data_IF_887854679065
#
_entry.id   IF_887854679065
#
_cell.length_a   1.000
_cell.length_b   1.000
_cell.length_c   1.000
_cell.angle_alpha   90.00
_cell.angle_beta   90.00
_cell.angle_gamma   90.00
#
_symmetry.space_group_name_H-M   'P 1'
#
loop_
_entity.id
_entity.type
_entity.pdbx_description
1 polymer ?
#
# COMPACT_ATOMS: atom_id res chain seq x y z
N UNK A 1 -4.53 45.33 -29.73
CA UNK A 1 -4.98 44.10 -28.83
C UNK A 1 -4.52 43.99 -27.91
N UNK A 2 -4.50 43.85 -26.38
CA UNK A 2 -3.11 43.48 -25.45
C UNK A 2 -3.09 42.01 -25.34
N UNK A 3 -1.90 41.53 -25.29
CA UNK A 3 -2.01 39.42 -24.83
C UNK A 3 -2.41 39.84 -23.33
N UNK A 4 -3.07 39.06 -22.74
CA UNK A 4 -3.93 38.98 -21.69
C UNK A 4 -2.84 37.70 -21.33
N UNK A 5 -1.50 37.59 -20.48
CA UNK A 5 -1.10 36.05 -19.86
C UNK A 5 -1.52 35.90 -18.62
N UNK A 6 -2.48 35.22 -18.78
CA UNK A 6 -3.13 34.74 -17.40
C UNK A 6 -2.22 33.33 -16.97
N UNK A 7 -1.36 34.07 -15.96
CA UNK A 7 -0.44 33.27 -14.95
C UNK A 7 -1.28 32.23 -14.13
N UNK A 8 -1.45 30.93 -14.14
CA UNK A 8 -2.26 30.35 -13.37
C UNK A 8 -1.04 30.08 -12.52
N UNK A 9 -1.45 30.60 -10.91
CA UNK A 9 -0.41 29.92 -9.85
C UNK A 9 -0.96 28.70 -9.21
N UNK A 10 -0.46 27.60 -9.52
CA UNK A 10 -1.12 26.12 -8.82
C UNK A 10 -0.37 26.91 -7.46
N UNK A 11 -1.30 26.42 -6.18
CA UNK A 11 -0.95 26.53 -5.10
C UNK A 11 -0.42 25.54 -4.80
N UNK A 12 0.97 25.02 -4.83
CA UNK A 12 1.70 23.79 -3.87
C UNK A 12 1.67 24.15 -2.44
N UNK A 13 0.36 23.07 -2.25
CA UNK A 13 0.69 22.69 -0.54
C UNK A 13 1.31 22.40 -0.47
N UNK A 14 2.62 22.86 0.51
CA UNK A 14 4.21 21.56 0.47
C UNK A 14 3.60 21.17 2.23
N UNK A 15 2.87 20.48 2.49
CA UNK A 15 2.94 19.71 3.43
C UNK A 15 4.44 19.62 4.04
N UNK A 16 4.84 20.62 4.73
CA UNK A 16 6.00 20.36 5.43
C UNK A 16 6.30 19.24 6.22
N UNK A 17 6.29 18.03 6.40
CA UNK A 17 6.24 16.79 7.09
C UNK A 17 7.23 17.66 8.13
N UNK A 18 7.81 18.28 8.98
CA UNK A 18 8.69 18.93 10.19
C UNK A 18 8.33 17.50 11.20
N UNK A 19 9.18 16.59 10.62
CA UNK A 19 9.20 15.43 11.84
C UNK A 19 10.66 16.60 12.60
N UNK A 20 10.05 17.22 13.79
CA UNK A 20 11.03 17.07 15.05
C UNK A 20 11.11 16.20 15.90
N UNK A 21 12.47 15.63 15.75
CA UNK A 21 13.03 14.70 17.32
C UNK A 21 12.31 15.61 18.54
N UNK A 22 11.08 14.84 18.77
CA UNK A 22 10.47 15.02 20.15
C UNK A 22 11.41 14.03 21.20
N UNK A 23 12.14 14.58 21.90
CA UNK A 23 13.09 14.32 22.89
C UNK A 23 11.75 14.18 23.96
N UNK A 24 11.35 12.32 24.49
CA UNK A 24 11.49 12.11 25.42
C UNK A 24 10.29 12.81 26.48
N UNK A 25 9.47 14.22 26.34
CA UNK A 25 8.64 13.99 27.04
C UNK A 25 7.38 12.42 26.86
N UNK A 26 7.39 11.98 28.35
CA UNK A 26 6.04 11.20 28.10
C UNK A 26 4.98 11.65 28.26
N UNK A 27 4.38 12.54 27.37
CA UNK A 27 3.45 13.00 27.76
C UNK A 27 1.88 11.80 28.00
N UNK A 28 1.71 12.27 28.85
CA UNK A 28 0.94 10.84 29.89
C UNK A 28 -0.43 11.09 29.22
N UNK A 29 -1.39 9.88 28.31
CA UNK A 29 -2.05 9.80 27.48
C UNK A 29 -3.17 10.11 28.39
N UNK A 30 -4.37 10.92 27.51
CA UNK A 30 -5.23 10.64 28.72
C UNK A 30 -5.81 9.58 28.25
N UNK A 31 -7.75 9.74 29.16
CA UNK A 31 -8.22 8.68 29.16
C UNK A 31 -8.98 8.42 27.72
N UNK A 32 -9.36 7.23 27.51
CA UNK A 32 -9.54 6.42 26.38
C UNK A 32 -11.19 6.27 26.81
N UNK A 33 -11.67 7.50 26.46
CA UNK A 33 -13.52 7.78 26.66
C UNK A 33 -13.87 7.87 28.08
N UNK A 34 -14.46 7.03 28.46
CA UNK A 34 -14.87 6.49 29.46
C UNK A 34 -14.06 5.47 30.59
N UNK A 35 -12.86 5.27 29.76
CA UNK A 35 -11.89 4.73 30.69
C UNK A 35 -10.90 5.13 30.95
N UNK A 36 -10.18 5.12 32.27
CA UNK A 36 -9.65 6.05 32.89
C UNK A 36 -8.29 5.50 32.49
N UNK A 37 -7.12 6.30 32.66
CA UNK A 37 -5.67 5.82 32.17
C UNK A 37 -5.41 4.87 32.88
N UNK A 38 -5.25 4.55 34.21
CA UNK A 38 -4.87 3.89 35.65
C UNK A 38 -5.37 2.33 34.98
N UNK A 39 -7.00 2.42 35.09
CA UNK A 39 -8.00 1.41 34.16
C UNK A 39 -7.04 0.50 32.84
N UNK A 40 -7.01 1.60 31.47
CA UNK A 40 -6.68 1.14 30.64
C UNK A 40 -5.33 0.24 30.68
N UNK A 41 -4.28 1.19 31.68
CA UNK A 41 -2.99 0.74 31.97
C UNK A 41 -2.82 -0.43 32.62
N UNK A 42 -3.68 -0.75 33.46
CA UNK A 42 -3.30 -2.09 33.84
C UNK A 42 -4.26 -3.63 33.12
N UNK A 43 -4.74 -2.77 32.07
CA UNK A 43 -5.54 -4.32 31.50
C UNK A 43 -4.54 -4.96 30.91
N UNK A 44 -4.90 -5.98 29.97
CA UNK A 44 -4.12 -6.41 29.13
C UNK A 44 -4.68 -7.01 27.90
N UNK A 45 -3.74 -6.17 26.80
CA UNK A 45 -4.66 -6.28 25.29
C UNK A 45 -4.98 -7.64 25.18
N UNK A 46 -6.13 -7.54 24.22
CA UNK A 46 -6.86 -8.86 24.03
C UNK A 46 -6.75 -9.24 22.58
N UNK A 47 -7.24 -10.26 22.35
CA UNK A 47 -6.37 -10.80 20.54
C UNK A 47 -7.80 -9.93 19.98
N UNK A 48 -7.36 -10.33 18.32
CA UNK A 48 -8.36 -9.16 17.74
C UNK A 48 -9.58 -10.09 17.55
N UNK A 49 -9.60 -11.56 17.34
CA UNK A 49 -10.57 -12.11 17.88
C UNK A 49 -11.58 -11.92 19.03
N UNK A 50 -10.83 -11.81 20.35
CA UNK A 50 -11.59 -11.15 21.17
C UNK A 50 -12.34 -10.13 21.23
N UNK A 51 -11.56 -9.31 20.82
CA UNK A 51 -12.24 -8.08 20.30
C UNK A 51 -13.40 -7.93 19.59
N UNK A 52 -13.45 -8.61 18.37
CA UNK A 52 -14.45 -9.23 17.67
C UNK A 52 -15.85 -9.56 17.88
N UNK A 53 -15.29 -10.69 19.01
CA UNK A 53 -16.26 -11.24 19.67
C UNK A 53 -17.03 -10.30 20.64
N UNK A 54 -16.17 -9.32 22.12
CA UNK A 54 -16.83 -8.65 22.19
C UNK A 54 -17.83 -7.54 21.88
N UNK A 55 -17.02 -7.20 20.51
CA UNK A 55 -17.72 -5.76 19.93
C UNK A 55 -19.26 -6.66 19.29
N UNK A 56 -19.15 -8.02 18.72
CA UNK A 56 -20.37 -8.39 17.86
C UNK A 56 -21.71 -8.54 19.49
N UNK A 57 -20.95 -9.13 20.14
CA UNK A 57 -21.77 -9.37 21.29
C UNK A 57 -22.75 -7.87 21.95
N UNK A 58 -22.27 -6.99 22.08
CA UNK A 58 -21.77 -5.75 22.50
C UNK A 58 -23.02 -4.91 22.46
N UNK A 59 -23.15 -5.21 20.55
CA UNK A 59 -23.88 -4.43 19.95
C UNK A 59 -25.25 -5.20 19.37
N UNK A 60 -24.91 -6.63 19.42
CA UNK A 60 -26.18 -7.64 19.41
C UNK A 60 -27.18 -7.52 20.39
N UNK A 61 -26.47 -6.70 21.63
CA UNK A 61 -27.70 -7.10 23.42
C UNK A 61 -28.21 -5.38 22.97
N UNK A 62 -27.29 -4.05 22.86
CA UNK A 62 -27.68 -2.48 22.58
C UNK A 62 -27.71 -2.08 21.27
N UNK A 63 -28.12 -2.23 20.26
CA UNK A 63 -27.41 -1.37 19.12
C UNK A 63 -27.65 0.17 19.06
N UNK A 64 -28.30 0.48 20.37
CA UNK A 64 -28.03 2.30 20.27
C UNK A 64 -26.31 2.58 21.07
N UNK A 65 -25.48 1.52 21.09
CA UNK A 65 -24.47 2.18 21.41
C UNK A 65 -23.66 2.18 20.22
N UNK A 66 -23.89 2.14 18.81
CA UNK A 66 -23.23 2.54 17.93
C UNK A 66 -23.85 4.14 17.48
N UNK A 67 -24.65 5.06 18.47
CA UNK A 67 -24.44 6.06 18.55
C UNK A 67 -23.41 6.49 19.22
N UNK A 68 -22.77 6.07 20.22
CA UNK A 68 -21.61 6.94 20.82
C UNK A 68 -20.42 5.66 21.22
N UNK A 69 -18.84 6.25 20.47
CA UNK A 69 -17.90 5.38 20.24
C UNK A 69 -17.52 5.67 21.71
N UNK A 70 -17.85 6.39 22.76
CA UNK A 70 -17.33 6.29 24.12
C UNK A 70 -17.93 5.59 25.14
N UNK A 71 -19.50 5.00 24.90
CA UNK A 71 -19.96 4.22 25.59
C UNK A 71 -20.18 2.67 25.24
N UNK A 72 -20.20 2.76 23.53
CA UNK A 72 -19.48 1.53 23.01
C UNK A 72 -18.03 1.07 23.83
N UNK A 73 -17.26 1.48 23.45
CA UNK A 73 -15.61 1.43 24.12
C UNK A 73 -15.43 0.94 25.18
N UNK A 74 -16.37 1.55 26.54
CA UNK A 74 -16.83 1.20 27.95
C UNK A 74 -17.05 -0.54 28.29
N UNK A 75 -18.10 -0.38 27.23
CA UNK A 75 -18.66 -2.17 27.18
C UNK A 75 -18.34 -3.31 26.68
N UNK A 76 -17.66 -2.65 25.90
CA UNK A 76 -16.30 -3.92 24.83
C UNK A 76 -15.25 -3.98 25.96
N UNK A 77 -14.87 -2.96 26.44
CA UNK A 77 -13.61 -2.97 27.14
C UNK A 77 -14.40 -4.22 29.02
N UNK A 78 -15.39 -3.73 29.40
CA UNK A 78 -15.99 -4.47 30.58
C UNK A 78 -16.19 -5.76 29.94
N UNK A 79 -16.62 -6.41 28.77
CA UNK A 79 -17.10 -7.27 28.15
C UNK A 79 -15.61 -8.40 28.04
N UNK A 80 -14.91 -7.67 27.51
CA UNK A 80 -13.74 -8.30 27.80
C UNK A 80 -13.12 -8.72 29.00
N UNK A 81 -13.03 -7.76 29.73
CA UNK A 81 -12.80 -8.01 30.98
C UNK A 81 -12.97 -8.93 31.90
N UNK A 82 -14.55 -9.13 31.65
CA UNK A 82 -15.11 -9.73 32.36
C UNK A 82 -14.86 -11.30 32.07
N UNK A 83 -14.90 -12.08 30.57
CA UNK A 83 -14.88 -12.80 29.74
C UNK A 83 -13.27 -13.28 29.85
N UNK A 84 -12.54 -12.72 30.26
CA UNK A 84 -11.24 -12.27 29.81
C UNK A 84 -10.30 -12.96 28.55
N UNK A 85 -9.58 -12.44 27.81
CA UNK A 85 -8.34 -12.57 26.70
C UNK A 85 -8.26 -13.83 25.77
N UNK A 86 -8.95 -14.94 27.10
CA UNK A 86 -8.25 -16.50 26.92
C UNK A 86 -9.73 -17.74 26.05
N UNK A 87 -10.20 -17.13 25.24
CA UNK A 87 -11.07 -17.92 24.76
C UNK A 87 -10.20 -18.89 23.75
N UNK A 88 -9.62 -20.01 24.03
CA UNK A 88 -8.59 -20.92 23.21
C UNK A 88 -8.87 -21.02 21.48
N UNK A 89 -8.03 -20.22 21.10
CA UNK A 89 -7.95 -20.82 19.27
C UNK A 89 -7.03 -21.51 19.53
N UNK A 90 -6.55 -22.47 19.48
CA UNK A 90 -5.03 -23.46 19.62
C UNK A 90 -4.20 -22.48 18.58
N UNK A 91 -3.32 -21.77 18.99
CA UNK A 91 -2.37 -21.86 18.12
C UNK A 91 -1.54 -22.89 17.43
N UNK A 92 -1.63 -22.62 16.35
CA UNK A 92 -0.60 -23.92 15.37
C UNK A 92 0.19 -22.20 15.04
N UNK A 93 1.82 -22.67 15.06
CA UNK A 93 2.98 -21.44 14.83
C UNK A 93 2.97 -21.19 13.86
N UNK A 94 2.75 -19.76 13.43
CA UNK A 94 3.27 -19.04 12.52
C UNK A 94 3.37 -17.85 13.10
N UNK A 95 4.86 -16.86 12.93
CA UNK A 95 4.86 -16.04 13.03
C UNK A 95 4.50 -15.03 12.19
N UNK A 96 2.96 -14.75 11.98
CA UNK A 96 2.97 -13.87 10.81
C UNK A 96 2.31 -12.92 11.37
N UNK A 97 2.08 -11.54 10.74
CA UNK A 97 1.92 -10.19 10.54
C UNK A 97 0.97 -9.82 11.53
N UNK A 98 0.25 -10.48 11.37
CA UNK A 98 -1.54 -10.35 12.22
C UNK A 98 -2.09 -12.12 12.11
N UNK A 99 -1.08 -12.66 13.20
CA UNK A 99 -2.11 -13.85 13.81
C UNK A 99 -3.24 -12.68 14.51
N UNK A 100 -4.60 -13.01 14.05
CA UNK A 100 -5.83 -13.06 14.91
C UNK A 100 -6.28 -13.41 16.29
N UNK A 101 -5.27 -14.34 16.19
CA UNK A 101 -5.35 -15.17 17.65
C UNK A 101 -3.73 -14.36 18.24
N UNK A 102 -3.00 -13.49 18.17
CA UNK A 102 -2.04 -13.18 18.80
C UNK A 102 -2.79 -11.68 19.25
N UNK A 103 -2.34 -11.22 20.42
CA UNK A 103 -3.13 -10.52 21.61
C UNK A 103 -2.30 -9.08 20.76
N UNK A 104 -2.94 -7.98 20.21
CA UNK A 104 -2.78 -6.42 19.93
C UNK A 104 -1.60 -5.97 20.57
N UNK A 105 -1.22 -5.26 20.52
CA UNK A 105 -0.06 -4.04 21.03
C UNK A 105 -0.32 -3.33 22.07
N UNK A 106 -0.09 -2.67 23.25
CA UNK A 106 -1.01 -1.70 23.95
C UNK A 106 -1.27 -0.56 23.21
N UNK A 107 -0.26 0.21 22.44
CA UNK A 107 -0.71 1.17 21.20
C UNK A 107 -1.95 1.08 21.02
N UNK A 108 -2.03 -0.68 20.09
CA UNK A 108 -3.10 -1.04 19.20
C UNK A 108 -4.61 -0.69 19.75
N UNK A 109 -4.48 -1.58 20.75
CA UNK A 109 -6.03 -1.75 21.88
C UNK A 109 -5.82 -0.47 22.50
N UNK A 110 -4.92 0.98 22.49
CA UNK A 110 -5.84 2.36 22.75
C UNK A 110 -6.71 2.59 21.62
N UNK A 111 -5.86 2.94 20.08
CA UNK A 111 -6.71 3.22 18.64
C UNK A 111 -7.89 2.12 19.05
N UNK A 112 -8.24 0.94 18.90
CA UNK A 112 -9.17 0.35 19.20
C UNK A 112 -9.99 0.72 20.01
N UNK A 113 -10.24 1.04 20.76
CA UNK A 113 -10.91 1.38 21.95
C UNK A 113 -11.20 3.11 21.83
N UNK A 114 -10.33 3.63 21.26
CA UNK A 114 -10.34 5.52 20.90
C UNK A 114 -11.99 5.55 19.42
N UNK A 115 -11.94 4.08 18.52
CA UNK A 115 -12.73 3.97 17.37
C UNK A 115 -12.61 2.15 16.80
N UNK A 116 -13.85 1.92 18.26
CA UNK A 116 -14.61 0.34 18.13
C UNK A 116 -15.04 0.14 16.96
N UNK A 117 -16.03 0.87 16.25
CA UNK A 117 -16.95 0.98 14.80
C UNK A 117 -15.96 0.75 14.19
N UNK A 118 -14.81 1.77 13.82
CA UNK A 118 -13.59 1.18 12.88
C UNK A 118 -12.39 0.28 12.87
N UNK A 119 -12.22 0.15 13.92
CA UNK A 119 -11.50 -1.51 14.21
C UNK A 119 -12.56 -2.68 13.68
N UNK A 120 -13.13 -2.90 14.49
CA UNK A 120 -14.35 -4.28 13.85
C UNK A 120 -14.81 -4.21 12.56
N UNK A 121 -14.62 -2.53 11.37
CA UNK A 121 -14.89 -3.17 10.22
C UNK A 121 -13.61 -3.45 9.41
N UNK A 122 -12.12 -3.02 10.10
CA UNK A 122 -11.08 -3.06 9.31
C UNK A 122 -10.44 -4.75 9.69
N UNK A 123 -11.30 -5.78 10.19
CA UNK A 123 -10.86 -6.95 11.01
C UNK A 123 -10.46 -7.55 9.39
N UNK A 124 -11.42 -7.82 8.60
CA UNK A 124 -11.47 -8.45 7.41
C UNK A 124 -10.12 -8.20 6.23
N UNK A 125 -10.11 -6.94 6.41
CA UNK A 125 -8.75 -6.63 5.93
C UNK A 125 -7.33 -6.99 6.11
N UNK A 126 -7.14 -7.23 7.36
CA UNK A 126 -5.85 -8.39 7.68
C UNK A 126 -5.63 -9.22 6.84
N UNK A 127 -6.14 -10.13 7.31
CA UNK A 127 -6.52 -11.58 6.35
C UNK A 127 -6.26 -11.39 4.81
N UNK A 128 -7.47 -10.69 4.05
CA UNK A 128 -7.47 -10.06 2.90
C UNK A 128 -5.88 -9.81 2.33
N UNK A 129 -5.01 -9.04 3.00
CA UNK A 129 -4.05 -8.33 2.82
C UNK A 129 -2.77 -8.93 2.72
N UNK A 130 -2.89 -10.40 3.71
CA UNK A 130 -2.21 -11.24 3.65
C UNK A 130 -2.16 -12.03 2.54
N UNK A 131 -3.31 -12.65 2.32
CA UNK A 131 -3.67 -13.09 1.39
C UNK A 131 -3.13 -12.95 -0.12
N UNK A 132 -3.71 -11.54 -0.07
CA UNK A 132 -3.52 -10.86 -1.36
C UNK A 132 -1.32 -10.96 -1.74
N UNK A 133 -1.09 -10.43 -0.66
CA UNK A 133 0.73 -10.54 -0.28
C UNK A 133 1.11 -11.77 -1.22
N UNK A 134 0.65 -12.92 -0.27
CA UNK A 134 1.15 -14.44 -0.37
C UNK A 134 0.75 -14.77 -1.99
N UNK A 135 -0.57 -14.53 -2.31
CA UNK A 135 -1.15 -15.11 -3.73
C UNK A 135 -0.03 -14.45 -5.03
N UNK A 136 0.46 -13.21 -5.05
CA UNK A 136 1.15 -12.13 -5.80
C UNK A 136 2.55 -12.14 -5.83
N UNK A 137 3.04 -11.85 -5.01
CA UNK A 137 3.96 -12.53 -4.52
C UNK A 137 4.83 -13.42 -3.72
N UNK A 138 4.40 -14.47 -4.55
CA UNK A 138 5.06 -16.49 -3.87
C UNK A 138 6.25 -16.40 -4.00
N UNK A 139 6.64 -15.94 -4.68
CA UNK A 139 8.54 -15.70 -4.83
C UNK A 139 9.15 -15.64 -3.50
N UNK A 140 8.26 -14.63 -2.63
CA UNK A 140 8.86 -14.10 -1.67
C UNK A 140 9.24 -14.91 -0.27
N UNK A 141 8.45 -16.37 -0.63
CA UNK A 141 8.61 -17.52 0.44
C UNK A 141 9.73 -18.24 0.37
N UNK A 142 11.11 -17.50 -0.32
CA UNK A 142 12.80 -18.02 0.07
C UNK A 142 13.38 -16.75 1.08
N UNK A 143 12.42 -15.51 1.10
CA UNK A 143 12.16 -14.45 2.43
C UNK A 143 11.69 -14.72 3.27
N UNK A 144 10.34 -15.61 3.39
CA UNK A 144 9.80 -15.29 4.44
C UNK A 144 8.56 -14.40 4.01
N UNK A 145 8.35 -13.91 3.29
CA UNK A 145 7.76 -12.81 2.96
C UNK A 145 7.85 -11.88 4.01
N UNK A 146 8.96 -11.47 4.63
CA UNK A 146 9.62 -10.96 5.49
C UNK A 146 10.12 -9.72 4.80
N UNK A 147 9.99 -8.61 4.79
CA UNK A 147 10.98 -7.38 4.27
C UNK A 147 11.03 -7.23 2.91
N UNK A 148 9.87 -8.18 2.21
CA UNK A 148 9.75 -8.36 1.12
C UNK A 148 9.00 -7.56 -0.27
N UNK A 149 9.00 -7.72 -1.55
CA UNK A 149 7.82 -7.21 -2.36
C UNK A 149 6.17 -8.08 -1.87
N UNK A 150 6.29 -8.94 -0.99
CA UNK A 150 4.66 -9.16 -0.20
C UNK A 150 4.73 -8.60 0.99
N UNK A 151 5.97 -8.30 2.20
CA UNK A 151 5.64 -7.53 2.94
C UNK A 151 5.18 -5.96 2.50
N UNK A 152 5.75 -5.80 1.18
CA UNK A 152 5.40 -4.14 1.10
C UNK A 152 4.34 -4.18 0.78
N UNK A 153 3.73 -5.10 0.40
CA UNK A 153 2.10 -4.98 -0.58
C UNK A 153 1.50 -5.04 0.80
N UNK A 154 1.81 -5.89 1.28
CA UNK A 154 0.88 -6.40 2.65
C UNK A 154 0.73 -5.46 3.82
N UNK A 155 1.05 -4.51 3.55
CA UNK A 155 1.21 -3.37 4.47
C UNK A 155 0.53 -2.17 4.02
N UNK A 156 0.75 -1.91 2.44
CA UNK A 156 -0.10 -1.06 1.76
C UNK A 156 -1.35 -1.41 1.58
N UNK A 157 -1.93 -2.44 1.16
CA UNK A 157 -3.10 -3.23 0.96
C UNK A 157 -3.95 -2.73 1.86
N UNK A 158 -3.47 -3.55 3.36
CA UNK A 158 -4.34 -3.24 4.32
C UNK A 158 -4.57 -1.26 5.17
N UNK A 159 -3.49 -0.64 4.81
CA UNK A 159 -3.81 0.83 4.77
C UNK A 159 -4.66 1.44 3.95
N UNK A 160 -4.76 0.64 2.57
CA UNK A 160 -5.45 1.29 1.75
C UNK A 160 -7.22 0.76 2.13
N UNK A 161 -7.27 -0.11 2.25
CA UNK A 161 -8.48 -1.31 3.06
C UNK A 161 -9.34 -0.71 4.24
N UNK A 162 -8.14 -0.30 5.28
CA UNK A 162 -8.35 0.45 6.68
C UNK A 162 -8.86 1.98 6.32
N UNK A 163 -8.56 2.33 4.93
CA UNK A 163 -9.11 4.36 4.64
C UNK A 163 -10.76 3.66 3.96
N UNK A 164 -10.92 2.81 3.06
CA UNK A 164 -11.95 2.42 2.35
C UNK A 164 -12.60 1.72 3.51
N UNK A 165 -12.90 1.60 4.36
CA UNK A 165 -13.35 1.04 5.32
C UNK A 165 -13.93 1.73 6.60
N UNK A 166 -12.98 2.89 6.73
CA UNK A 166 -13.11 3.58 7.86
C UNK A 166 -12.85 5.04 7.02
N UNK A 167 -11.57 6.21 7.72
CA UNK A 167 -11.32 6.86 7.18
C UNK A 167 -9.43 7.05 7.36
N UNK A 168 -8.89 7.98 6.67
CA UNK A 168 -7.50 8.19 7.04
C UNK A 168 -7.15 8.25 8.28
N UNK A 169 -7.17 8.94 8.98
CA UNK A 169 -7.01 9.28 10.53
C UNK A 169 -7.15 7.80 11.45
N UNK A 170 -8.17 7.06 11.08
CA UNK A 170 -7.77 6.04 11.87
C UNK A 170 -6.90 4.82 11.39
N UNK A 171 -6.68 5.55 9.84
CA UNK A 171 -5.65 4.23 9.43
C UNK A 171 -4.23 4.45 9.76
N UNK A 172 -4.21 6.34 9.81
CA UNK A 172 -2.93 6.53 9.90
C UNK A 172 -2.36 6.21 11.87
N UNK A 173 -3.60 6.29 12.73
CA UNK A 173 -3.74 5.81 14.13
C UNK A 173 -3.32 4.21 14.14
N UNK A 174 -3.96 3.76 13.90
CA UNK A 174 -3.66 2.39 13.64
C UNK A 174 -2.55 1.50 13.43
N UNK A 175 -2.07 1.91 11.89
CA UNK A 175 -0.66 1.65 11.48
C UNK A 175 0.38 2.14 11.70
N UNK A 176 0.48 3.15 12.58
CA UNK A 176 1.72 3.57 13.49
C UNK A 176 1.84 3.01 14.52
N UNK A 177 0.18 2.73 15.78
CA UNK A 177 0.31 1.76 16.72
C UNK A 177 0.82 0.45 16.39
N UNK A 178 1.03 -0.44 14.96
CA UNK A 178 1.08 -1.17 15.10
C UNK A 178 2.79 -1.31 14.77
N UNK A 179 3.13 -0.86 14.10
CA UNK A 179 4.63 -0.48 14.14
C UNK A 179 5.43 -0.51 15.24
N UNK A 180 4.43 0.32 16.66
CA UNK A 180 5.53 0.46 18.18
C UNK A 180 6.07 -1.21 18.80
N UNK A 181 5.39 -2.42 17.88
CA UNK A 181 6.39 -3.36 18.27
C UNK A 181 7.52 -3.63 17.18
N UNK A 182 7.44 -3.16 16.43
CA UNK A 182 8.74 -3.28 15.29
C UNK A 182 9.97 -3.05 15.84
N UNK A 183 10.85 -4.09 16.51
CA UNK A 183 12.46 -3.55 16.57
C UNK A 183 12.95 -3.54 15.87
N UNK A 184 13.14 -3.91 14.90
CA UNK A 184 14.12 -3.47 13.37
C UNK A 184 13.80 -2.44 13.16
N UNK A 185 14.75 -1.16 13.26
CA UNK A 185 14.02 -0.09 12.61
C UNK A 185 14.13 0.16 11.01
N UNK A 186 14.92 -1.06 10.10
CA UNK A 186 14.75 -0.78 8.69
C UNK A 186 13.35 -1.51 8.75
N UNK A 187 13.00 -2.00 8.90
CA UNK A 187 11.75 -2.78 9.00
C UNK A 187 10.28 -1.81 9.15
N UNK A 188 10.92 -1.03 10.34
CA UNK A 188 9.70 -0.44 10.96
C UNK A 188 9.84 1.13 9.78
N UNK A 189 10.59 1.80 9.20
CA UNK A 189 10.75 2.15 8.43
C UNK A 189 10.49 1.86 6.82
N UNK A 190 10.82 0.57 6.58
CA UNK A 190 9.91 -0.02 5.55
C UNK A 190 8.17 0.31 5.51
N UNK A 191 7.88 -0.48 6.73
CA UNK A 191 6.34 -0.41 7.29
C UNK A 191 5.73 1.12 7.37
N UNK A 192 5.98 1.79 8.25
CA UNK A 192 5.77 3.14 7.93
C UNK A 192 6.06 3.66 6.55
N UNK A 193 6.33 3.41 5.63
CA UNK A 193 6.82 4.29 4.16
C UNK A 193 5.62 3.76 3.34
N UNK A 194 5.30 2.06 3.72
CA UNK A 194 4.27 1.38 2.95
C UNK A 194 3.13 1.65 3.44
N UNK A 195 3.19 2.05 4.45
CA UNK A 195 1.62 2.03 5.55
C UNK A 195 1.53 3.17 4.55
N UNK A 196 1.76 4.88 5.01
CA UNK A 196 1.62 6.33 3.95
C UNK A 196 1.31 5.82 2.81
N UNK A 197 1.89 5.06 2.08
CA UNK A 197 1.56 5.07 0.38
C UNK A 197 0.21 4.43 0.35
N UNK A 198 -0.28 3.22 0.92
CA UNK A 198 -1.91 2.75 1.04
C UNK A 198 -2.64 3.78 1.47
N UNK A 199 -2.25 4.54 2.00
CA UNK A 199 -2.77 5.47 2.98
C UNK A 199 -3.69 6.96 2.04
N UNK A 200 -2.10 6.95 1.60
CA UNK A 200 -2.56 8.03 0.13
C UNK A 200 -3.25 7.20 -1.14
N UNK A 201 -2.68 6.37 -1.32
CA UNK A 201 -3.29 5.50 -2.36
C UNK A 201 -5.19 5.27 -2.23
N UNK A 202 -5.36 4.99 -1.55
CA UNK A 202 -6.82 4.63 -0.54
C UNK A 202 -7.50 6.26 -0.25
N UNK A 203 -7.02 7.11 0.23
CA UNK A 203 -7.63 8.63 0.21
C UNK A 203 -7.46 9.26 -1.37
N UNK A 204 -6.67 8.82 -2.46
CA UNK A 204 -6.71 9.25 -3.49
C UNK A 204 -7.89 8.92 -4.31
N UNK A 205 -8.65 7.34 -4.31
CA UNK A 205 -9.15 6.66 -4.77
C UNK A 205 -10.28 6.31 -3.78
N UNK A 206 -11.49 6.94 -3.33
CA UNK A 206 -12.35 6.68 -2.43
C UNK A 206 -13.12 5.79 -2.94
N UNK A 207 -13.45 5.63 -4.17
CA UNK A 207 -14.53 4.73 -4.52
C UNK A 207 -14.01 3.85 -5.58
N UNK A 208 -12.65 3.44 -5.44
CA UNK A 208 -12.01 2.11 -6.06
C UNK A 208 -12.46 0.74 -4.82
N UNK A 209 -12.45 -0.21 -5.91
CA UNK A 209 -13.40 -1.22 -5.10
C UNK A 209 -12.01 -1.94 -4.59
N UNK A 210 -11.87 -3.17 -3.93
CA UNK A 210 -10.37 -3.75 -3.19
C UNK A 210 -10.12 -4.56 -4.15
N UNK A 211 -10.31 -4.87 -5.02
CA UNK A 211 -9.63 -5.37 -6.58
C UNK A 211 -8.59 -4.51 -7.21
N UNK A 212 -9.75 -3.04 -7.46
CA UNK A 212 -9.04 -2.13 -8.04
C UNK A 212 -7.73 -1.07 -7.14
N UNK A 213 -8.07 -1.39 -5.72
CA UNK A 213 -6.95 -1.12 -5.14
C UNK A 213 -5.43 -2.09 -5.05
N UNK A 214 -5.67 -3.50 -5.11
CA UNK A 214 -5.09 -3.90 -4.97
C UNK A 214 -4.21 -4.30 -6.47
N UNK A 215 -5.09 -4.01 -7.92
CA UNK A 215 -4.62 -3.70 -8.99
C UNK A 215 -3.59 -2.43 -8.97
N UNK A 216 -3.94 -1.64 -8.48
CA UNK A 216 -3.42 -0.15 -8.63
C UNK A 216 -1.65 -0.60 -7.97
N UNK A 217 -1.60 -0.99 -6.24
CA UNK A 217 -0.58 -0.97 -5.79
C UNK A 217 -0.01 -2.39 -6.49
N UNK A 218 -0.34 -3.23 -7.18
CA UNK A 218 0.85 -4.37 -7.48
C UNK A 218 1.21 -3.76 -9.13
N UNK A 219 0.88 -2.83 -9.40
CA UNK A 219 1.11 -1.88 -10.95
C UNK A 219 2.12 -1.01 -10.41
N UNK A 220 2.75 -0.52 -9.05
CA UNK A 220 3.39 0.36 -8.01
C UNK A 220 4.39 -0.27 -8.37
N UNK A 221 5.84 0.93 -8.30
CA UNK A 221 6.97 0.70 -8.44
C UNK A 221 7.61 0.17 -7.32
N UNK A 222 8.05 -0.81 -7.47
CA UNK A 222 8.65 -1.85 -6.05
C UNK A 222 10.51 -1.47 -5.99
N UNK A 223 10.58 -0.93 -5.12
CA UNK A 223 12.08 0.03 -5.12
C UNK A 223 12.69 -0.81 -3.56
N UNK A 224 14.00 -1.65 -3.89
CA UNK A 224 14.85 -2.34 -3.37
C UNK A 224 15.57 -1.27 -2.21
N UNK A 225 15.67 -1.60 -1.08
CA UNK A 225 16.33 -0.31 -0.63
C UNK A 225 17.04 -1.13 0.46
N UNK A 226 18.78 -0.57 0.95
CA UNK A 226 19.37 -0.95 1.53
C UNK A 226 19.24 -0.61 3.42
N UNK A 227 18.21 0.13 3.45
CA UNK A 227 18.38 0.22 4.73
C UNK A 227 17.55 1.53 5.49
N UNK A 228 16.97 1.91 6.10
CA UNK A 228 16.13 3.20 6.61
C UNK A 228 16.50 4.28 5.90
N UNK A 229 17.73 4.69 5.90
CA UNK A 229 18.71 6.01 5.79
C UNK A 229 18.42 6.33 4.04
N UNK A 230 18.21 4.60 3.17
CA UNK A 230 17.67 5.40 1.94
C UNK A 230 16.28 5.70 1.81
N UNK A 231 15.25 5.38 2.63
CA UNK A 231 13.72 6.20 2.47
C UNK A 231 13.47 7.39 2.32
N UNK A 232 13.75 7.89 1.53
CA UNK A 232 12.93 9.30 1.45
C UNK A 232 11.29 9.35 1.40
N UNK A 233 11.04 10.71 1.76
CA UNK A 233 9.37 11.05 1.67
C UNK A 233 9.36 11.29 0.01
N UNK A 234 10.37 11.09 -0.93
CA UNK A 234 10.36 11.83 -2.36
C UNK A 234 10.51 10.41 -3.46
N UNK A 235 10.49 9.00 -2.38
CA UNK A 235 10.36 7.40 -2.81
C UNK A 235 8.89 7.53 -2.99
N UNK A 236 9.06 7.57 -4.64
CA UNK A 236 7.41 7.15 -5.25
C UNK A 236 7.36 5.38 -5.30
N UNK A 237 5.90 5.40 -4.48
CA UNK A 237 5.54 3.57 -4.86
C UNK A 237 5.73 2.90 -3.87
N UNK A 238 6.16 1.39 -3.17
CA UNK A 238 6.80 0.90 -2.41
C UNK A 238 8.51 0.25 -2.28
N UNK A 239 8.48 -0.15 -1.34
CA UNK A 239 9.70 -0.07 -0.80
C UNK A 239 9.72 -1.60 -0.20
N UNK A 240 11.06 -2.27 -0.45
CA UNK A 240 11.16 -3.41 0.06
C UNK A 240 12.83 -3.31 0.59
N UNK A 241 13.17 -4.35 1.69
CA UNK A 241 14.38 -4.27 1.86
C UNK A 241 15.16 -6.12 1.60
N UNK A 242 14.24 -7.27 0.74
CA UNK A 242 15.01 -8.84 0.86
C UNK A 242 14.31 -8.97 -0.76
N UNK A 243 14.87 -9.93 -1.07
CA UNK A 243 14.53 -10.64 -2.27
C UNK A 243 14.20 -10.22 -3.56
N UNK A 244 15.15 -9.83 -3.79
CA UNK A 244 15.69 -9.11 -4.70
C UNK A 244 15.83 -10.39 -6.12
N UNK A 245 14.94 -9.87 -7.27
CA UNK A 245 14.71 -10.77 -8.27
C UNK A 245 15.66 -10.68 -9.23
N UNK A 246 15.85 -11.12 -10.68
CA UNK A 246 17.04 -10.75 -11.32
C UNK A 246 16.27 -9.28 -12.74
N UNK A 247 15.06 -8.98 -12.56
CA UNK A 247 14.18 -8.12 -13.18
C UNK A 247 13.74 -7.29 -12.19
N UNK A 248 14.20 -7.16 -10.99
CA UNK A 248 13.46 -5.67 -10.06
C UNK A 248 14.47 -4.52 -10.29
N UNK A 249 14.85 -4.20 -11.85
CA UNK A 249 15.83 -3.03 -12.08
C UNK A 249 14.52 -2.07 -12.66
N UNK A 250 15.16 -0.71 -12.60
CA UNK A 250 15.16 0.39 -13.44
C UNK A 250 15.83 0.80 -14.38
N UNK A 251 15.15 0.33 -16.12
CA UNK A 251 15.69 0.06 -16.98
C UNK A 251 15.23 1.87 -17.94
N UNK A 252 16.37 2.03 -18.48
CA UNK A 252 16.07 3.41 -19.58
C UNK A 252 16.17 3.28 -21.66
N UNK A 253 15.62 3.85 -21.81
CA UNK A 253 15.77 3.85 -23.22
C UNK A 253 14.54 4.56 -24.28
N UNK A 254 14.35 3.75 -25.48
CA UNK A 254 13.37 4.04 -26.11
C UNK A 254 12.14 3.60 -26.59
N UNK A 255 10.97 4.25 -26.50
CA UNK A 255 9.77 3.71 -26.92
C UNK A 255 9.66 4.56 -28.59
N UNK A 256 9.63 3.75 -29.89
CA UNK A 256 9.50 4.12 -30.72
C UNK A 256 7.47 4.50 -31.22
N UNK A 257 6.98 5.29 -31.71
CA UNK A 257 5.99 5.35 -32.18
C UNK A 257 6.01 6.15 -33.52
N UNK A 258 5.60 5.36 -34.62
CA UNK A 258 5.49 6.11 -35.83
C UNK A 258 4.12 6.83 -36.27
N UNK A 259 3.63 6.72 -35.37
CA UNK A 259 2.20 7.46 -35.57
C UNK A 259 2.64 8.83 -34.95
N UNK A 260 3.29 8.70 -33.97
CA UNK A 260 3.44 10.25 -32.83
C UNK A 260 4.62 10.95 -33.65
N UNK A 261 5.47 10.31 -34.57
CA UNK A 261 6.36 11.17 -35.59
C UNK A 261 8.12 11.25 -34.99
N UNK A 262 8.10 9.97 -34.31
CA UNK A 262 9.36 9.81 -33.25
C UNK A 262 9.19 8.91 -32.11
N UNK A 263 11.00 8.80 -31.64
CA UNK A 263 11.23 8.24 -30.04
C UNK A 263 10.96 9.24 -29.57
N UNK A 264 10.14 8.38 -28.00
CA UNK A 264 10.06 8.75 -26.88
C UNK A 264 11.23 8.12 -26.00
N UNK A 265 11.71 9.16 -25.00
CA UNK A 265 12.57 8.78 -23.95
C UNK A 265 12.08 8.05 -22.77
N UNK A 266 11.81 6.60 -22.82
CA UNK A 266 11.32 5.66 -22.17
C UNK A 266 12.20 5.15 -20.54
N UNK A 267 11.85 5.43 -19.80
CA UNK A 267 11.88 4.58 -18.17
C UNK A 267 11.00 3.74 -17.87
N UNK A 268 11.29 2.81 -17.59
CA UNK A 268 10.39 1.78 -16.91
C UNK A 268 10.78 0.51 -15.57
N UNK A 269 10.35 0.68 -14.55
CA UNK A 269 10.25 0.18 -13.55
C UNK A 269 9.86 -1.33 -13.41
N UNK A 270 10.51 -2.44 -13.55
CA UNK A 270 9.98 -3.69 -13.30
C UNK A 270 10.00 -3.60 -11.89
N UNK A 271 9.01 -4.80 -11.46
CA UNK A 271 8.94 -5.69 -10.49
C UNK A 271 8.48 -7.54 -10.90
N UNK A 272 9.48 -8.26 -10.11
CA UNK A 272 9.78 -9.41 -10.94
C UNK A 272 9.39 -10.54 -9.56
N UNK A 273 8.40 -11.47 -9.99
CA UNK A 273 8.43 -12.89 -9.89
C UNK A 273 7.86 -14.10 -10.11
N UNK A 274 8.71 -14.66 -10.38
CA UNK A 274 8.62 -16.01 -11.00
C UNK A 274 8.85 -15.55 -12.38
N UNK A 275 7.55 -15.94 -12.87
CA UNK A 275 7.47 -16.15 -14.32
C UNK A 275 6.65 -14.58 -14.39
N UNK A 276 6.08 -14.46 -13.54
CA UNK A 276 5.97 -12.66 -13.43
C UNK A 276 6.02 -11.34 -13.43
N UNK A 277 5.90 -10.28 -13.92
CA UNK A 277 6.45 -9.18 -14.32
C UNK A 277 5.07 -7.90 -14.41
N UNK A 278 5.88 -6.78 -13.50
CA UNK A 278 4.64 -5.90 -13.46
C UNK A 278 5.54 -4.57 -13.26
N UNK A 279 4.71 -3.48 -13.52
CA UNK A 279 5.64 -2.24 -13.08
C UNK A 279 5.03 -0.93 -13.71
N UNK A 280 5.84 -0.02 -13.99
CA UNK A 280 5.18 1.73 -14.45
C UNK A 280 6.45 1.82 -15.72
N UNK A 281 5.72 2.32 -16.69
CA UNK A 281 6.47 2.96 -17.62
C UNK A 281 5.95 4.88 -17.58
N UNK A 282 7.17 5.17 -17.58
CA UNK A 282 6.95 6.70 -18.44
C UNK A 282 7.70 6.73 -19.60
N UNK A 283 6.95 7.33 -20.45
CA UNK A 283 7.79 7.96 -21.71
C UNK A 283 7.58 9.86 -22.08
N UNK A 284 8.64 9.96 -22.42
CA UNK A 284 8.67 11.86 -22.50
C UNK A 284 9.24 11.98 -24.20
N UNK A 285 8.77 13.31 -24.75
CA UNK A 285 9.19 13.64 -25.53
C UNK A 285 8.99 15.29 -25.81
N UNK A 286 9.97 16.00 -25.08
CA UNK A 286 9.97 17.31 -25.32
C UNK A 286 9.25 17.59 -23.96
N UNK A 287 8.08 18.25 -23.76
CA UNK A 287 7.08 18.47 -22.62
C UNK A 287 5.97 17.78 -22.35
N UNK A 288 5.75 16.58 -23.24
CA UNK A 288 4.63 16.01 -23.31
C UNK A 288 5.47 14.47 -22.71
N UNK A 289 4.51 14.23 -21.08
CA UNK A 289 4.75 13.17 -20.77
C UNK A 289 3.75 12.27 -20.46
N UNK A 290 3.89 10.82 -20.52
CA UNK A 290 2.62 9.86 -20.15
C UNK A 290 3.26 8.72 -19.26
N UNK A 291 2.64 8.48 -18.37
CA UNK A 291 2.35 7.29 -17.32
C UNK A 291 1.71 6.16 -17.96
N UNK A 292 2.12 4.66 -17.49
CA UNK A 292 1.32 3.86 -17.67
C UNK A 292 1.87 2.27 -16.82
N UNK A 293 1.30 2.01 -16.84
CA UNK A 293 1.43 0.60 -16.11
C UNK A 293 1.33 -0.71 -16.61
N UNK A 294 1.86 -1.75 -16.29
CA UNK A 294 1.81 -3.22 -17.30
C UNK A 294 1.83 -4.41 -16.29
N UNK A 295 1.19 -5.38 -16.73
CA UNK A 295 1.71 -6.97 -16.50
C UNK A 295 2.01 -7.33 -16.89
N UNK A 296 2.81 -8.90 -17.12
CA UNK A 296 3.41 -9.86 -18.01
C UNK A 296 3.80 -10.66 -17.85
N UNK A 297 4.21 -11.38 -18.32
CA UNK A 297 5.02 -12.88 -18.77
C UNK A 297 6.63 -13.21 -19.14
N UNK A 298 7.53 -13.54 -18.25
CA UNK A 298 8.59 -13.53 -18.57
C UNK A 298 8.63 -15.46 -18.73
N UNK A 299 9.15 -15.86 -20.31
CA UNK A 299 9.38 -17.05 -20.66
C UNK A 299 10.79 -17.45 -21.96
N UNK A 300 11.61 -18.14 -21.43
CA UNK A 300 12.96 -17.89 -22.35
C UNK A 300 13.70 -16.69 -22.44
N UNK A 301 13.88 -15.82 -21.50
CA UNK A 301 14.02 -14.48 -21.89
C UNK A 301 13.19 -13.70 -22.63
N UNK A 302 12.07 -13.85 -23.30
CA UNK A 302 11.30 -12.98 -24.04
C UNK A 302 9.86 -12.78 -23.13
N UNK A 303 9.40 -11.49 -22.64
CA UNK A 303 8.89 -11.03 -21.81
C UNK A 303 7.57 -10.51 -22.50
N UNK A 304 6.37 -10.57 -22.26
CA UNK A 304 5.21 -10.33 -22.93
C UNK A 304 4.41 -9.33 -21.75
N UNK A 305 4.38 -8.20 -22.14
CA UNK A 305 3.59 -6.83 -21.33
C UNK A 305 2.29 -6.42 -21.76
N UNK A 306 1.29 -6.67 -21.17
CA UNK A 306 0.06 -5.89 -21.39
C UNK A 306 -0.25 -4.48 -20.69
N UNK A 307 0.01 -3.93 -21.02
CA UNK A 307 -0.21 -2.00 -20.74
C UNK A 307 -1.62 -1.60 -20.68
N UNK A 308 -1.71 -1.39 -19.67
CA UNK A 308 -3.01 -0.65 -19.09
C UNK A 308 -3.16 0.84 -19.54
N UNK A 309 -4.32 1.00 -20.16
CA UNK A 309 -4.57 2.48 -20.45
C UNK A 309 -4.44 3.34 -19.21
N UNK A 310 -4.26 5.02 -19.68
CA UNK A 310 -3.88 5.69 -18.40
C UNK A 310 -5.52 5.95 -17.90
N UNK A 311 -5.31 6.07 -16.61
CA UNK A 311 -6.98 6.43 -16.03
C UNK A 311 -7.28 7.87 -16.54
N UNK A 312 -8.69 7.66 -16.35
CA UNK A 312 -9.14 9.66 -17.09
C UNK A 312 -8.06 10.50 -15.73
N UNK A 313 -7.62 10.27 -14.75
CA UNK A 313 -7.18 11.07 -14.07
C UNK A 313 -5.83 11.32 -14.31
N UNK A 314 -5.16 10.05 -14.43
CA UNK A 314 -3.55 10.60 -15.23
C UNK A 314 -3.72 11.05 -16.49
N UNK A 315 -4.55 10.94 -18.04
CA UNK A 315 -4.78 11.57 -18.71
C UNK A 315 -5.85 12.90 -19.04
N UNK A 316 -6.17 13.84 -17.89
CA UNK A 316 -6.45 14.59 -17.69
C UNK A 316 -7.35 15.43 -19.17
N UNK A 317 -5.93 15.74 -19.53
CA UNK A 317 -6.03 16.17 -20.96
C UNK A 317 -7.35 15.60 -22.02
N UNK A 318 -7.17 14.87 -21.78
CA UNK A 318 -7.84 13.25 -22.53
C UNK A 318 -6.99 13.23 -24.00
N UNK A 319 -5.30 13.18 -23.87
CA UNK A 319 -5.01 12.96 -25.01
C UNK A 319 -5.46 11.24 -25.46
N UNK A 320 -5.59 11.38 -27.12
CA UNK A 320 -5.85 9.76 -27.36
C UNK A 320 -4.47 9.18 -27.44
N UNK A 321 -4.64 8.40 -26.28
CA UNK A 321 -3.67 7.66 -25.92
C UNK A 321 -3.79 6.15 -26.90
N UNK A 322 -2.97 5.41 -27.36
CA UNK A 322 -3.14 4.30 -27.47
C UNK A 322 -3.12 3.29 -26.58
N UNK A 323 -4.69 2.56 -27.29
CA UNK A 323 -5.34 1.43 -25.99
C UNK A 323 -5.12 0.07 -26.18
N UNK A 324 -5.05 -1.20 -25.23
CA UNK A 324 -4.42 -2.06 -25.67
C UNK A 324 -3.25 -2.14 -25.81
N UNK A 325 -2.22 -1.85 -25.38
CA UNK A 325 -0.63 -1.67 -25.73
C UNK A 325 0.02 -3.28 -25.17
N UNK A 326 0.28 -4.32 -26.32
CA UNK A 326 0.71 -5.55 -26.18
C UNK A 326 2.37 -4.94 -26.30
N UNK A 327 3.27 -5.29 -25.83
CA UNK A 327 4.74 -5.03 -25.49
C UNK A 327 5.29 -6.38 -25.54
N UNK A 328 6.44 -7.18 -26.92
CA UNK A 328 6.73 -8.19 -26.85
C UNK A 328 8.70 -7.80 -26.77
N UNK A 329 9.02 -7.96 -25.55
CA UNK A 329 10.62 -7.71 -25.48
C UNK A 329 11.68 -9.09 -25.03
N UNK A 330 12.60 -8.86 -25.57
CA UNK A 330 13.96 -10.41 -25.53
C UNK A 330 14.92 -9.28 -25.37
N UNK A 331 16.06 -10.24 -24.34
CA UNK A 331 17.25 -9.94 -23.68
C UNK A 331 17.08 -10.08 -22.36
N UNK A 332 18.60 -9.13 -21.57
CA UNK A 332 18.64 -9.53 -20.29
C UNK A 332 18.61 -7.97 -19.81
N UNK A 333 18.97 -8.38 -18.19
CA UNK A 333 19.00 -7.53 -17.26
C UNK A 333 20.13 -5.90 -17.74
N UNK A 334 20.66 -6.63 -18.78
CA UNK A 334 22.02 -5.29 -19.08
C UNK A 334 21.02 -4.89 -20.93
N UNK A 335 19.96 -5.24 -20.98
CA UNK A 335 19.28 -5.09 -22.12
C UNK A 335 17.97 -5.57 -22.60
N UNK A 336 16.88 -4.62 -22.90
CA UNK A 336 16.27 -5.91 -23.73
C UNK A 336 15.50 -5.06 -24.78
N UNK A 337 14.56 -5.39 -25.63
CA UNK A 337 14.55 -5.16 -26.79
C UNK A 337 13.16 -5.96 -27.93
N UNK A 338 12.58 -5.10 -28.34
CA UNK A 338 11.37 -5.49 -29.10
C UNK A 338 9.93 -4.82 -29.43
N UNK A 339 9.06 -5.39 -29.80
CA UNK A 339 8.14 -4.29 -30.36
C UNK A 339 6.75 -4.50 -29.43
N UNK A 340 5.99 -3.36 -29.84
CA UNK A 340 4.82 -3.20 -29.09
C UNK A 340 3.74 -3.05 -30.33
N UNK A 341 2.36 -3.49 -30.05
CA UNK A 341 1.34 -3.23 -30.97
C UNK A 341 -0.28 -2.41 -30.11
N UNK A 342 -0.86 -1.69 -30.57
CA UNK A 342 -2.27 -1.13 -29.64
C UNK A 342 -3.13 -1.58 -30.59
N UNK A 343 -4.38 -1.67 -30.09
CA UNK A 343 -5.38 -1.94 -31.21
C UNK A 343 -6.21 -0.18 -31.76
N UNK A 344 -5.58 0.92 -31.30
CA UNK A 344 -6.03 1.91 -32.23
C UNK A 344 -4.72 3.22 -32.33
N UNK A 345 -3.25 2.13 -32.16
CA UNK A 345 -2.39 3.10 -33.08
C UNK A 345 -1.59 1.54 -33.46
N UNK A 346 -1.87 1.73 -35.03
CA UNK A 346 -2.12 0.72 -35.82
C UNK A 346 -0.22 -0.03 -36.49
N UNK A 347 0.32 1.19 -36.62
CA UNK A 347 1.41 0.97 -37.15
C UNK A 347 2.57 0.58 -35.55
N UNK A 348 2.42 0.21 -34.60
CA UNK A 348 2.77 0.09 -33.61
C UNK A 348 3.93 0.51 -33.23
N UNK A 349 5.04 0.00 -32.67
CA UNK A 349 6.42 0.52 -32.80
C UNK A 349 7.06 -0.43 -31.96
N UNK A 350 9.02 0.35 -31.72
CA UNK A 350 9.43 -0.51 -31.58
C UNK A 350 10.04 -0.46 -29.95
N UNK A 351 10.63 -0.92 -29.09
CA UNK A 351 11.42 -0.73 -27.38
C UNK A 351 12.46 -1.30 -27.98
N UNK A 352 13.58 -0.29 -27.31
CA UNK A 352 14.90 -0.75 -26.94
C UNK A 352 15.15 -0.26 -25.16
N UNK A 353 15.62 -1.04 -24.52
CA UNK A 353 16.05 -0.38 -23.07
C UNK A 353 17.75 -1.09 -22.84
N UNK A 354 18.20 -0.31 -21.92
CA UNK A 354 19.53 -0.63 -21.43
C UNK A 354 19.74 -0.23 -19.95
#
# INVERSE_FOLDING_TARGET
MKNLKIIFLLPFVVLTSCSKDSQGNTEKNGPVGLISEEEFDTSTPPTYAAFNLAYEKVVNANSDLLNSEDELSREIFDEIKANGSSSQLSSTNSETFFNLTSSMTKAEWRVVLENPSAAFKIIPSVGTSYTNAVTYFPCDEDVSFSGAKADALKHAIWNALMVKNSNTEFAEKMSTARETATDNKDFKAMNLHNNAFGIELGSKFPEATEEQLLVLLLEQNYTLVKGSSEISDKLNGLVFLKGEREYDAVMVGSFGNPDSGGPWDMKINFSHCWNTVRGRFTIIRGEALQERRFSGILSNDKMTLDVSDPYIFENPEGLRACVNIIMSLEGDTNGLSGSWTSTNCYLGGEVELH
#
